data_IF_664994354431
#
_entry.id   IF_664994354431
#
_cell.length_a   1.000
_cell.length_b   1.000
_cell.length_c   1.000
_cell.angle_alpha   90.00
_cell.angle_beta   90.00
_cell.angle_gamma   90.00
#
_symmetry.space_group_name_H-M   'P 1'
#
loop_
_entity.id
_entity.type
_entity.pdbx_description
1 polymer ?
#
# COMPACT_ATOMS: atom_id res chain seq x y z
N UNK A 1 3.57 17.10 -0.32
CA UNK A 1 2.88 17.89 0.64
C UNK A 1 2.19 17.66 1.87
N UNK A 2 2.51 17.73 2.72
CA UNK A 2 1.95 16.85 4.56
C UNK A 2 0.43 17.48 4.59
N UNK A 3 -0.52 16.28 5.37
CA UNK A 3 -1.35 16.83 6.04
C UNK A 3 -1.47 16.75 7.41
N UNK A 4 -1.17 17.33 8.75
CA UNK A 4 -1.25 16.80 9.85
C UNK A 4 -2.92 16.38 10.37
N UNK A 5 -3.01 15.06 10.87
CA UNK A 5 -4.40 14.36 11.25
C UNK A 5 -4.23 14.16 13.36
N UNK A 6 -5.29 14.83 13.63
CA UNK A 6 -4.95 15.16 14.77
C UNK A 6 -5.18 13.78 16.00
N UNK A 7 -5.21 12.87 15.20
CA UNK A 7 -5.29 11.47 15.79
C UNK A 7 -7.12 11.28 16.03
N UNK A 8 -7.58 9.81 17.25
CA UNK A 8 -8.16 9.48 17.50
C UNK A 8 -8.81 8.35 17.32
N UNK A 9 -10.27 8.03 17.98
CA UNK A 9 -10.48 6.86 18.29
C UNK A 9 -11.84 6.15 16.72
N UNK A 10 -11.35 5.34 16.14
CA UNK A 10 -12.44 4.94 14.57
C UNK A 10 -12.54 3.54 14.78
N UNK A 11 -13.79 2.95 14.27
CA UNK A 11 -13.83 1.50 14.15
C UNK A 11 -12.71 1.10 12.66
N UNK A 12 -11.47 0.43 13.23
CA UNK A 12 -10.83 0.12 11.98
C UNK A 12 -11.26 -1.63 12.20
N UNK A 13 -11.60 -1.79 10.48
CA UNK A 13 -12.07 -3.20 9.81
C UNK A 13 -13.43 -3.23 9.25
N UNK A 14 -13.81 -4.56 9.03
CA UNK A 14 -15.15 -4.76 8.38
C UNK A 14 -15.27 -6.42 8.87
N UNK A 15 -16.55 -6.37 9.32
CA UNK A 15 -17.21 -7.80 9.15
C UNK A 15 -18.03 -8.41 7.82
N UNK A 16 -17.99 -6.82 7.47
CA UNK A 16 -19.04 -6.98 5.63
C UNK A 16 -18.45 -7.82 4.59
N UNK A 17 -17.03 -7.96 4.56
CA UNK A 17 -16.03 -8.01 3.48
C UNK A 17 -15.18 -9.28 3.25
N UNK A 18 -14.05 -9.19 3.84
CA UNK A 18 -13.05 -10.63 3.92
C UNK A 18 -12.90 -10.79 4.96
N UNK A 19 -12.92 -12.25 5.26
CA UNK A 19 -12.19 -12.61 6.29
C UNK A 19 -11.51 -11.96 7.39
N UNK A 20 -10.31 -11.42 6.30
CA UNK A 20 -9.03 -10.80 7.16
C UNK A 20 -9.39 -9.41 7.51
N UNK A 21 -10.35 -8.67 7.22
CA UNK A 21 -10.93 -7.82 7.89
C UNK A 21 -11.14 -7.94 9.25
N UNK A 22 -11.73 -8.80 9.69
CA UNK A 22 -12.50 -9.21 10.84
C UNK A 22 -11.50 -9.40 12.11
N UNK A 23 -12.11 -8.63 13.35
CA UNK A 23 -13.18 -8.05 13.81
C UNK A 23 -12.91 -7.01 13.13
N UNK A 24 -14.00 -6.12 12.86
CA UNK A 24 -14.53 -4.82 13.11
C UNK A 24 -13.99 -4.43 14.92
N UNK A 25 -13.24 -3.37 14.92
CA UNK A 25 -12.68 -2.88 16.51
C UNK A 25 -12.60 -1.56 16.26
N UNK A 26 -12.82 -0.90 17.83
CA UNK A 26 -12.46 0.66 18.14
C UNK A 26 -10.85 0.49 17.81
N UNK A 27 -10.02 1.28 17.38
CA UNK A 27 -8.67 1.39 17.57
C UNK A 27 -8.48 2.89 18.10
N UNK A 28 -7.60 3.10 18.70
CA UNK A 28 -7.19 4.73 18.86
C UNK A 28 -5.76 5.07 18.64
N UNK A 29 -5.49 6.21 17.76
CA UNK A 29 -4.32 6.40 16.89
C UNK A 29 -4.28 7.98 17.92
N UNK A 30 -2.01 7.70 17.87
CA UNK A 30 -2.35 9.70 18.27
C UNK A 30 -1.79 10.00 16.87
N UNK A 31 -1.93 12.36 16.95
CA UNK A 31 -1.67 12.42 15.99
C UNK A 31 -0.26 12.60 15.29
N UNK A 32 -0.41 12.38 13.97
CA UNK A 32 0.63 12.04 13.00
C UNK A 32 0.29 12.98 12.01
N UNK A 33 2.07 13.40 11.00
CA UNK A 33 1.61 14.26 9.87
C UNK A 33 1.41 12.75 8.71
N UNK A 34 1.00 13.08 7.71
CA UNK A 34 0.76 11.88 6.84
C UNK A 34 1.17 12.54 5.20
N UNK A 35 1.71 11.93 4.21
CA UNK A 35 1.77 12.28 3.04
C UNK A 35 0.73 12.75 2.05
N UNK A 36 0.30 13.37 2.22
CA UNK A 36 -0.94 13.79 0.82
C UNK A 36 -1.04 12.89 -0.34
N UNK A 37 -0.07 12.15 -0.99
CA UNK A 37 -0.46 11.27 -1.95
C UNK A 37 1.06 10.02 -1.69
N UNK A 38 1.00 8.89 -2.64
CA UNK A 38 1.60 8.07 -2.72
C UNK A 38 3.12 8.87 -2.75
N UNK A 39 4.40 8.48 -2.17
CA UNK A 39 5.60 8.37 -3.25
C UNK A 39 5.79 8.57 -4.76
N UNK A 40 6.04 9.56 -5.00
CA UNK A 40 6.18 9.45 -6.87
C UNK A 40 7.54 9.77 -7.75
N UNK A 41 7.01 8.76 -8.42
CA UNK A 41 8.91 8.63 -9.22
C UNK A 41 9.70 9.38 -9.26
N UNK A 42 9.39 10.80 -9.10
CA UNK A 42 10.47 12.16 -9.33
C UNK A 42 11.13 12.14 -7.67
N UNK A 43 10.16 12.13 -6.28
CA UNK A 43 10.52 12.01 -5.04
C UNK A 43 11.64 11.27 -4.75
N UNK A 44 11.30 9.83 -5.47
CA UNK A 44 12.36 8.42 -5.53
C UNK A 44 13.75 8.28 -6.47
N UNK A 45 13.66 8.85 -7.22
CA UNK A 45 14.50 9.70 -7.83
C UNK A 45 15.35 10.36 -7.30
N UNK A 46 15.09 10.99 -6.83
CA UNK A 46 15.75 12.20 -5.62
C UNK A 46 16.54 11.56 -4.92
N UNK A 47 16.03 10.63 -4.26
CA UNK A 47 16.29 9.98 -3.38
C UNK A 47 17.60 8.74 -3.61
N UNK A 48 17.30 7.86 -4.83
CA UNK A 48 18.52 7.35 -5.78
C UNK A 48 19.38 8.16 -6.33
N UNK A 49 19.74 9.36 -6.38
CA UNK A 49 20.29 10.43 -7.35
C UNK A 49 21.16 11.03 -5.34
N UNK A 50 20.45 11.08 -5.26
CA UNK A 50 21.72 11.00 -3.46
C UNK A 50 22.59 10.51 -2.72
N UNK A 51 21.93 8.73 -2.99
CA UNK A 51 22.12 7.64 -1.81
C UNK A 51 23.08 6.95 -2.97
N UNK A 52 22.98 6.70 -4.07
CA UNK A 52 22.96 5.59 -4.70
C UNK A 52 22.53 4.20 -4.05
N UNK A 53 21.52 4.47 -4.05
CA UNK A 53 20.41 3.00 -3.39
C UNK A 53 20.29 2.14 -4.51
N UNK A 54 20.17 0.99 -4.38
CA UNK A 54 20.04 0.14 -4.81
C UNK A 54 18.66 -0.88 -4.90
N UNK A 55 17.84 -0.74 -5.54
CA UNK A 55 16.43 -1.47 -4.86
C UNK A 55 16.81 -3.16 -4.50
N UNK A 56 15.91 -3.94 -4.31
CA UNK A 56 15.60 -4.66 -4.48
C UNK A 56 15.45 -5.35 -5.29
N UNK A 57 14.68 -4.92 -6.68
CA UNK A 57 14.25 -5.64 -7.57
C UNK A 57 15.77 -5.51 -8.91
N UNK A 58 16.77 -4.64 -8.25
CA UNK A 58 18.15 -3.89 -9.02
C UNK A 58 18.88 -4.93 -8.51
N UNK A 59 18.76 -5.68 -7.48
CA UNK A 59 20.14 -6.79 -6.70
C UNK A 59 20.16 -8.49 -7.51
N UNK A 60 21.07 -8.90 -7.31
CA UNK A 60 20.89 -10.46 -7.68
C UNK A 60 20.61 -11.21 -6.45
N UNK A 61 19.45 -12.00 -7.15
CA UNK A 61 19.25 -13.36 -6.18
C UNK A 61 19.88 -14.08 -5.61
N UNK A 62 19.53 -14.36 -4.10
CA UNK A 62 20.71 -15.59 -3.51
C UNK A 62 19.43 -17.29 -4.05
N UNK A 63 20.12 -18.18 -4.84
CA UNK A 63 19.63 -19.10 -5.32
C UNK A 63 18.95 -19.86 -3.92
N UNK A 64 19.51 -19.80 -2.93
CA UNK A 64 19.59 -20.41 -1.63
C UNK A 64 18.27 -19.96 -0.77
N UNK A 65 17.70 -18.58 -1.10
CA UNK A 65 16.70 -18.56 -0.54
C UNK A 65 15.14 -18.73 -1.47
N UNK A 66 15.90 -19.32 -3.26
CA UNK A 66 14.54 -19.74 -3.77
C UNK A 66 14.97 -20.88 -4.69
N UNK A 67 14.76 -22.17 -3.74
CA UNK A 67 15.42 -23.18 -4.00
C UNK A 67 14.11 -23.84 -5.41
N UNK A 68 12.84 -24.06 -5.40
CA UNK A 68 12.13 -24.23 -5.76
C UNK A 68 11.65 -23.36 -7.48
N UNK A 69 12.74 -22.22 -7.30
CA UNK A 69 12.53 -21.20 -8.71
C UNK A 69 13.47 -21.51 -10.11
N UNK A 70 12.67 -21.12 -11.10
CA UNK A 70 13.67 -21.19 -12.10
C UNK A 70 14.88 -20.64 -12.57
N UNK A 71 16.08 -21.40 -12.92
CA UNK A 71 17.15 -20.30 -13.11
C UNK A 71 16.65 -18.76 -13.70
N UNK A 72 15.96 -19.38 -14.51
CA UNK A 72 15.65 -18.03 -15.80
C UNK A 72 15.29 -16.68 -15.26
N UNK A 73 14.49 -17.01 -13.42
CA UNK A 73 13.59 -16.34 -12.73
C UNK A 73 14.79 -15.80 -11.62
N UNK A 74 15.91 -16.47 -11.30
CA UNK A 74 17.08 -16.03 -10.58
C UNK A 74 18.09 -14.69 -10.94
N UNK A 75 17.26 -13.86 -11.33
CA UNK A 75 17.79 -12.53 -12.15
C UNK A 75 17.31 -11.41 -11.48
N UNK A 76 18.07 -10.23 -11.77
CA UNK A 76 17.43 -9.15 -11.32
C UNK A 76 15.82 -8.95 -11.56
N UNK A 77 14.79 -8.38 -11.02
CA UNK A 77 13.66 -8.49 -11.97
C UNK A 77 12.30 -8.28 -10.99
N UNK A 78 11.23 -8.33 -11.76
CA UNK A 78 10.33 -7.78 -10.13
C UNK A 78 8.98 -8.07 -10.95
N UNK A 79 7.68 -8.36 -10.16
CA UNK A 79 6.39 -8.77 -10.86
C UNK A 79 5.69 -8.05 -11.57
N UNK A 80 5.38 -8.62 -12.81
CA UNK A 80 5.02 -7.83 -13.65
C UNK A 80 3.25 -7.77 -14.10
N UNK A 81 2.10 -7.07 -13.94
CA UNK A 81 1.02 -7.51 -14.35
C UNK A 81 0.95 -7.26 -15.92
N UNK A 82 0.80 -8.51 -16.60
CA UNK A 82 0.80 -8.56 -17.88
C UNK A 82 -0.86 -9.00 -18.11
N UNK A 83 -2.08 -8.17 -19.03
CA UNK A 83 -2.99 -8.59 -19.67
C UNK A 83 -2.82 -10.29 -20.47
N UNK A 84 -4.21 -10.84 -19.72
CA UNK A 84 -4.29 -12.22 -20.73
C UNK A 84 -4.73 -12.09 -21.76
N UNK A 85 -4.76 -13.02 -23.12
CA UNK A 85 -5.43 -12.86 -24.06
C UNK A 85 -7.00 -12.84 -24.36
N UNK A 86 -7.69 -13.43 -23.23
CA UNK A 86 -9.06 -13.58 -22.81
C UNK A 86 -9.24 -14.22 -21.81
N UNK A 87 -10.23 -14.50 -20.94
CA UNK A 87 -11.05 -14.46 -19.57
C UNK A 87 -10.28 -15.88 -19.12
N UNK A 88 -9.69 -16.00 -18.20
CA UNK A 88 -9.26 -17.37 -17.19
C UNK A 88 -9.36 -17.72 -16.25
N UNK A 89 -8.75 -18.75 -15.63
CA UNK A 89 -9.24 -18.87 -14.14
C UNK A 89 -8.72 -17.99 -13.06
N UNK A 90 -9.22 -17.35 -12.42
CA UNK A 90 -8.74 -16.50 -11.34
C UNK A 90 -8.16 -16.77 -10.33
N UNK A 91 -8.25 -18.11 -10.28
CA UNK A 91 -7.66 -18.69 -8.81
C UNK A 91 -5.91 -18.89 -9.38
N UNK A 92 -5.68 -18.90 -10.26
CA UNK A 92 -4.25 -18.80 -10.67
C UNK A 92 -3.63 -17.99 -11.33
N UNK A 93 -3.26 -16.72 -10.59
CA UNK A 93 -2.19 -15.49 -10.38
C UNK A 93 -1.03 -15.70 -11.22
N UNK A 94 -0.27 -16.82 -11.68
CA UNK A 94 0.56 -17.20 -12.83
C UNK A 94 -0.02 -16.95 -14.25
N UNK A 95 -1.17 -16.79 -14.37
CA UNK A 95 -1.79 -16.53 -15.44
C UNK A 95 -1.57 -15.20 -16.17
N UNK A 96 -1.21 -14.09 -14.99
CA UNK A 96 -1.46 -12.46 -15.31
C UNK A 96 -0.18 -12.01 -14.38
N UNK A 97 0.41 -12.45 -13.58
CA UNK A 97 1.43 -11.88 -12.87
C UNK A 97 2.95 -12.75 -13.55
N UNK A 98 3.74 -12.19 -14.02
CA UNK A 98 4.91 -12.56 -14.82
C UNK A 98 6.19 -12.05 -14.11
N UNK A 99 7.11 -13.33 -13.18
CA UNK A 99 8.50 -12.41 -13.44
C UNK A 99 8.92 -11.84 -14.92
N UNK A 100 9.50 -10.18 -14.63
CA UNK A 100 10.17 -9.80 -15.56
C UNK A 100 11.57 -9.61 -14.93
N UNK A 101 12.82 -9.86 -15.77
CA UNK A 101 14.11 -9.38 -15.83
C UNK A 101 14.01 -8.16 -16.16
N UNK A 102 14.52 -7.91 -15.35
CA UNK A 102 14.86 -5.83 -15.53
C UNK A 102 13.93 -5.16 -15.05
N UNK A 103 12.68 -5.56 -14.62
CA UNK A 103 11.94 -4.62 -14.13
C UNK A 103 12.29 -4.41 -12.91
N UNK A 104 12.01 -3.22 -12.48
CA UNK A 104 12.42 -2.30 -11.39
C UNK A 104 11.30 -0.77 -11.59
N UNK A 105 11.75 0.28 -10.46
CA UNK A 105 10.90 1.16 -10.16
C UNK A 105 11.26 2.46 -11.47
N UNK A 106 12.17 2.42 -12.06
CA UNK A 106 12.93 2.72 -13.92
C UNK A 106 12.27 2.40 -14.72
N UNK A 107 12.19 1.18 -14.86
CA UNK A 107 12.22 0.21 -15.88
C UNK A 107 10.33 -0.30 -15.61
N UNK A 108 9.70 0.26 -14.97
CA UNK A 108 8.17 -0.67 -14.35
C UNK A 108 7.71 -1.87 -15.29
N UNK A 109 7.98 -1.95 -16.70
CA UNK A 109 7.56 -2.94 -17.68
C UNK A 109 9.11 -3.80 -18.52
N UNK A 110 9.66 -3.87 -17.95
CA UNK A 110 11.01 -4.32 -17.53
C UNK A 110 12.48 -3.18 -18.79
N UNK A 111 13.34 -4.26 -19.16
CA UNK A 111 14.30 -2.55 -19.88
C UNK A 111 14.23 -2.12 -20.90
N UNK A 112 13.31 -2.39 -21.58
CA UNK A 112 12.68 -1.47 -22.63
C UNK A 112 11.79 -0.26 -22.06
N UNK A 113 11.39 0.12 -21.32
CA UNK A 113 10.57 0.55 -20.66
C UNK A 113 10.92 1.93 -19.45
N UNK A 114 10.48 2.97 -19.48
CA UNK A 114 10.61 4.12 -18.57
C UNK A 114 9.73 4.70 -17.90
N UNK A 115 10.22 5.78 -16.56
CA UNK A 115 9.27 6.10 -16.31
C UNK A 115 9.58 8.17 -16.15
N UNK A 116 9.96 8.42 -17.79
CA UNK A 116 10.37 10.01 -18.40
C UNK A 116 9.52 10.72 -18.52
N UNK A 117 8.42 9.75 -19.05
CA UNK A 117 7.10 10.75 -18.91
C UNK A 117 5.74 10.04 -17.58
N UNK A 118 6.24 9.29 -16.84
CA UNK A 118 5.50 9.26 -15.44
C UNK A 118 6.28 9.67 -14.24
N UNK A 119 7.05 10.84 -14.10
CA UNK A 119 7.23 11.70 -12.69
C UNK A 119 6.60 11.92 -11.64
N UNK A 120 5.37 12.22 -11.83
CA UNK A 120 4.43 12.58 -10.96
C UNK A 120 3.45 11.37 -10.79
N UNK A 121 3.64 9.59 -11.29
CA UNK A 121 2.92 8.69 -10.82
C UNK A 121 3.69 8.22 -9.60
N UNK A 122 2.63 7.24 -8.84
CA UNK A 122 3.31 6.84 -8.05
C UNK A 122 4.69 6.03 -8.13
N UNK A 123 5.78 5.32 -7.11
CA UNK A 123 6.40 4.86 -7.74
C UNK A 123 6.33 3.10 -7.13
N UNK A 124 6.73 2.35 -8.10
CA UNK A 124 6.31 1.02 -8.03
C UNK A 124 7.22 -0.14 -8.15
N UNK A 125 7.62 -1.35 -8.28
CA UNK A 125 8.24 -2.35 -7.76
C UNK A 125 9.31 -1.95 -6.44
N UNK A 126 8.97 -1.91 -5.80
CA UNK A 126 9.89 -1.21 -4.09
C UNK A 126 9.24 -2.12 -3.11
N UNK A 127 10.09 -2.89 -2.67
CA UNK A 127 9.89 -3.64 -1.65
C UNK A 127 9.75 -3.33 -0.37
N UNK A 128 9.20 -3.75 0.76
CA UNK A 128 9.10 -2.90 1.87
C UNK A 128 10.51 -2.24 2.30
N UNK A 129 11.66 -3.03 2.15
CA UNK A 129 12.85 -2.45 2.68
C UNK A 129 13.32 -0.91 2.29
N UNK A 130 13.05 -1.25 0.68
CA UNK A 130 13.42 0.10 -0.58
C UNK A 130 12.31 1.10 -0.23
N UNK A 131 11.26 0.81 0.51
CA UNK A 131 9.86 2.00 0.96
C UNK A 131 10.55 2.20 2.23
N UNK A 132 11.23 1.42 3.04
CA UNK A 132 11.91 2.16 4.70
C UNK A 132 12.90 3.00 4.42
N UNK A 133 13.53 2.63 3.36
CA UNK A 133 14.90 3.14 3.22
C UNK A 133 14.94 4.55 3.13
N UNK A 134 13.68 4.95 1.74
CA UNK A 134 13.56 6.20 1.30
C UNK A 134 12.86 6.70 2.44
N UNK A 135 11.83 6.44 3.26
CA UNK A 135 11.04 6.94 4.61
C UNK A 135 12.16 7.37 5.34
N UNK A 136 13.59 6.69 5.96
CA UNK A 136 14.32 6.90 6.77
C UNK A 136 15.16 8.26 6.27
N UNK A 137 15.24 8.18 4.86
CA UNK A 137 16.48 8.79 4.25
C UNK A 137 15.64 10.80 4.36
N UNK A 138 14.41 10.67 4.22
CA UNK A 138 13.33 11.88 4.41
C UNK A 138 13.26 12.55 5.54
N UNK A 139 13.82 11.46 6.97
CA UNK A 139 13.62 11.78 8.40
C UNK A 139 11.89 11.09 8.85
N UNK A 140 11.36 10.33 7.84
CA UNK A 140 10.08 9.53 8.19
C UNK A 140 9.92 8.18 8.66
N UNK A 141 8.62 7.27 8.37
CA UNK A 141 8.90 6.38 8.50
C UNK A 141 7.46 5.76 7.66
N UNK A 142 7.21 4.62 7.14
CA UNK A 142 6.03 4.23 6.93
C UNK A 142 5.21 4.18 7.85
N UNK A 143 3.49 4.14 7.64
CA UNK A 143 3.15 4.52 8.11
C UNK A 143 1.99 3.20 8.81
N UNK A 144 2.03 2.74 10.16
CA UNK A 144 1.11 1.77 10.66
C UNK A 144 -0.24 1.40 9.68
N UNK A 145 -0.75 0.05 10.22
CA UNK A 145 -2.16 -0.12 9.29
C UNK A 145 -3.35 0.61 10.52
N UNK A 146 -3.19 0.30 11.32
CA UNK A 146 -3.94 1.29 12.05
C UNK A 146 -4.05 3.35 11.44
N UNK A 147 -3.04 3.43 11.59
CA UNK A 147 -2.69 4.96 11.40
C UNK A 147 -3.05 5.23 9.49
N UNK A 148 -2.81 4.38 8.80
CA UNK A 148 -2.92 4.05 7.28
C UNK A 148 -4.68 3.98 7.31
N UNK A 149 -4.87 3.00 8.16
CA UNK A 149 -6.61 3.14 7.97
C UNK A 149 -7.48 4.43 8.43
N UNK A 150 -6.70 4.75 9.84
CA UNK A 150 -7.25 6.03 10.50
C UNK A 150 -7.46 7.22 9.17
N UNK A 151 -6.45 7.45 8.51
CA UNK A 151 -5.88 8.63 7.34
C UNK A 151 -7.54 7.91 6.10
N UNK A 152 -6.85 7.19 5.81
CA UNK A 152 -7.96 6.44 4.41
C UNK A 152 -9.50 6.63 5.07
N UNK A 153 -10.10 6.58 6.05
CA UNK A 153 -11.17 7.01 6.40
C UNK A 153 -11.87 8.56 5.93
N UNK A 154 -10.85 9.16 6.36
CA UNK A 154 -10.94 10.77 6.67
C UNK A 154 -11.95 11.14 7.07
N UNK A 155 -12.31 10.92 8.22
CA UNK A 155 -13.46 11.06 9.32
C UNK A 155 -14.92 10.28 9.07
N UNK A 156 -14.70 9.71 8.05
CA UNK A 156 -16.31 8.53 7.51
C UNK A 156 -16.07 7.23 8.46
N UNK A 157 -16.57 6.95 9.59
CA UNK A 157 -16.41 6.30 10.30
C UNK A 157 -17.44 4.97 10.16
N UNK A 158 -16.83 3.81 9.80
CA UNK A 158 -17.48 2.75 9.25
C UNK A 158 -18.06 2.48 8.00
N UNK A 159 -17.87 3.79 7.09
CA UNK A 159 -18.04 3.53 5.86
C UNK A 159 -17.00 2.86 5.01
N UNK A 160 -18.10 2.40 3.21
CA UNK A 160 -17.38 1.07 2.79
C UNK A 160 -16.09 1.98 2.03
N UNK A 161 -16.21 3.15 1.37
CA UNK A 161 -15.62 3.30 1.13
C UNK A 161 -14.51 5.21 1.48
N UNK A 162 -13.22 5.26 0.78
CA UNK A 162 -12.90 6.82 1.20
C UNK A 162 -13.61 8.11 1.54
N UNK A 163 -14.88 8.33 0.55
CA UNK A 163 -15.56 8.76 0.42
C UNK A 163 -17.30 8.74 0.69
N UNK A 164 -17.87 7.35 1.19
CA UNK A 164 -18.80 7.15 1.98
C UNK A 164 -19.18 5.83 1.32
N UNK A 165 -20.42 5.63 1.05
CA UNK A 165 -20.98 3.75 1.01
C UNK A 165 -21.23 3.78 -0.61
N UNK A 166 -21.57 5.01 -1.12
CA UNK A 166 -21.78 4.53 -2.49
C UNK A 166 -20.35 4.83 -3.57
N UNK A 167 -20.64 3.59 -4.37
CA UNK A 167 -19.22 3.60 -5.01
C UNK A 167 -19.01 4.88 -6.22
N UNK A 168 -19.97 4.88 -6.80
CA UNK A 168 -19.90 5.73 -7.89
C UNK A 168 -21.09 7.42 -7.29
N UNK A 169 -20.56 8.04 -6.54
CA UNK A 169 -21.54 9.05 -5.93
C UNK A 169 -21.90 10.03 -7.25
N UNK A 170 -23.32 10.15 -7.74
CA UNK A 170 -23.53 10.52 -9.02
C UNK A 170 -23.00 10.61 -10.16
N UNK A 171 -22.41 9.64 -10.27
CA UNK A 171 -21.82 8.75 -11.52
C UNK A 171 -20.68 8.87 -11.51
N UNK A 172 -19.92 9.49 -10.42
CA UNK A 172 -18.11 10.04 -10.76
C UNK A 172 -17.36 8.68 -10.18
N UNK A 173 -16.77 8.86 -11.21
CA UNK A 173 -15.31 7.87 -11.03
C UNK A 173 -14.15 8.38 -9.72
N UNK A 174 -14.35 7.58 -8.56
CA UNK A 174 -13.88 8.27 -7.18
C UNK A 174 -12.39 7.85 -7.09
N UNK A 175 -11.85 6.47 -7.46
CA UNK A 175 -10.50 5.78 -7.71
C UNK A 175 -10.38 5.52 -9.29
N UNK A 176 -8.66 5.26 -9.31
CA UNK A 176 -8.30 4.17 -10.07
C UNK A 176 -7.91 3.07 -9.70
N UNK A 177 -9.43 2.61 -10.68
CA UNK A 177 -9.36 0.61 -10.38
C UNK A 177 -9.97 0.20 -11.50
N UNK A 178 -10.35 -1.42 -11.61
CA UNK A 178 -9.86 -1.97 -12.82
C UNK A 178 -11.14 -1.46 -13.61
N UNK A 179 -11.10 -0.61 -14.86
CA UNK A 179 -12.35 -0.30 -15.41
C UNK A 179 -12.87 -1.67 -16.23
N UNK A 180 -14.32 -1.77 -15.97
CA UNK A 180 -15.43 -3.02 -16.35
C UNK A 180 -15.07 -4.33 -15.96
N UNK A 181 -15.98 -5.34 -16.62
CA UNK A 181 -15.58 -6.55 -15.73
C UNK A 181 -14.87 -7.27 -16.55
N UNK A 182 -13.93 -7.64 -17.09
CA UNK A 182 -13.23 -8.02 -18.19
C UNK A 182 -11.53 -8.32 -17.49
N UNK A 183 -11.44 -8.47 -16.08
CA UNK A 183 -10.34 -8.84 -15.50
C UNK A 183 -10.01 -9.83 -15.70
N UNK A 184 -8.42 -10.54 -16.25
CA UNK A 184 -7.45 -9.55 -16.16
C UNK A 184 -7.15 -9.30 -17.48
N UNK A 185 -8.22 -9.58 -18.65
CA UNK A 185 -7.69 -9.30 -19.96
C UNK A 185 -8.07 -8.10 -20.89
N UNK A 186 -9.19 -7.43 -19.93
CA UNK A 186 -9.66 -6.17 -21.18
C UNK A 186 -10.02 -5.21 -20.20
N UNK A 187 -9.48 -4.25 -20.17
CA UNK A 187 -9.63 -3.39 -19.52
C UNK A 187 -10.92 -2.05 -20.00
N UNK A 188 -11.58 -1.49 -19.73
CA UNK A 188 -12.53 -0.39 -20.75
C UNK A 188 -12.13 0.95 -20.84
N UNK A 189 -11.01 1.42 -19.82
CA UNK A 189 -10.24 2.47 -19.66
C UNK A 189 -11.11 3.97 -19.85
N UNK A 190 -12.36 3.78 -19.08
CA UNK A 190 -13.14 4.59 -19.02
C UNK A 190 -12.52 5.59 -17.62
N UNK A 191 -11.61 5.04 -16.75
CA UNK A 191 -10.91 6.20 -16.34
C UNK A 191 -10.25 7.03 -16.37
N UNK A 192 -9.93 7.07 -17.68
CA UNK A 192 -9.08 7.36 -18.64
C UNK A 192 -7.23 6.52 -18.42
N UNK A 193 -6.92 5.97 -17.00
CA UNK A 193 -6.00 5.14 -16.95
C UNK A 193 -5.39 3.47 -17.41
N UNK A 194 -4.86 3.16 -17.80
CA UNK A 194 -4.96 1.52 -17.67
C UNK A 194 -3.91 0.61 -16.89
N UNK A 195 -3.32 1.71 -16.13
CA UNK A 195 -2.31 1.17 -14.93
C UNK A 195 -2.04 2.59 -13.89
N UNK A 196 -1.19 2.68 -13.48
CA UNK A 196 -0.87 3.55 -12.36
C UNK A 196 -1.72 5.18 -13.53
N UNK A 197 -1.80 5.97 -12.73
CA UNK A 197 -2.48 7.15 -12.58
C UNK A 197 -1.24 8.24 -11.73
N UNK A 198 -1.39 9.46 -12.49
CA UNK A 198 -0.55 10.62 -11.86
C UNK A 198 -1.03 10.44 -10.58
N UNK A 199 -0.26 11.21 -8.93
CA UNK A 199 -0.56 11.50 -7.98
C UNK A 199 -1.86 12.58 -8.12
N UNK A 200 -2.99 12.51 -6.99
CA UNK A 200 -4.17 13.10 -6.96
C UNK A 200 -5.18 13.33 -8.00
N UNK A 201 -4.97 12.44 -9.49
CA UNK A 201 -6.24 12.47 -10.07
C UNK A 201 -7.43 12.16 -9.88
N UNK A 202 -7.52 11.78 -8.83
CA UNK A 202 -8.59 11.42 -8.43
C UNK A 202 -9.77 12.45 -6.86
N UNK A 203 -10.79 12.35 -6.51
CA UNK A 203 -10.98 13.49 -5.22
C UNK A 203 -10.23 13.35 -4.42
N UNK A 204 -9.65 13.89 -3.10
CA UNK A 204 -9.21 13.41 -1.82
C UNK A 204 -10.57 13.24 -1.10
N UNK A 205 -9.92 12.48 0.30
CA UNK A 205 -10.86 11.97 1.23
C UNK A 205 -11.30 13.53 1.93
N UNK A 206 -11.94 13.40 3.27
CA UNK A 206 -12.29 14.30 3.95
C UNK A 206 -11.25 15.22 4.74
N UNK A 207 -10.27 14.34 4.88
CA UNK A 207 -8.54 14.58 5.18
C UNK A 207 -7.50 15.30 4.40
N UNK A 208 -8.25 15.21 2.94
CA UNK A 208 -7.44 16.05 1.74
C UNK A 208 -6.26 14.65 1.48
N UNK A 209 -6.70 13.76 1.58
CA UNK A 209 -5.74 13.09 1.22
C UNK A 209 -5.83 12.32 0.13
N UNK A 210 -5.08 12.36 -1.24
CA UNK A 210 -5.53 11.43 -1.90
C UNK A 210 -4.97 9.94 -2.32
N UNK A 211 -5.98 9.38 -3.34
CA UNK A 211 -5.59 8.09 -3.52
C UNK A 211 -5.74 6.63 -2.52
N UNK A 212 -5.96 6.97 -1.43
CA UNK A 212 -6.29 6.31 -0.12
C UNK A 212 -7.25 5.17 -0.48
N UNK A 213 -7.47 5.11 -2.06
CA UNK A 213 -8.24 3.78 -2.52
C UNK A 213 -7.79 3.61 -4.15
N UNK A 214 -7.37 2.60 -4.22
CA UNK A 214 -6.65 2.19 -5.77
C UNK A 214 -5.58 2.46 -5.94
N UNK A 215 -5.00 3.11 -7.27
CA UNK A 215 -3.77 3.61 -7.87
C UNK A 215 -2.95 2.30 -7.59
N UNK A 216 -2.18 2.09 -6.53
CA UNK A 216 -1.44 1.51 -5.64
C UNK A 216 -1.59 1.15 -4.84
N UNK A 217 -1.31 0.03 -4.14
CA UNK A 217 -1.39 -0.91 -2.91
C UNK A 217 -0.58 0.15 -2.19
N UNK A 218 -0.33 -0.09 -0.53
CA UNK A 218 0.35 0.68 -0.07
C UNK A 218 1.41 -0.09 0.94
N UNK A 219 2.33 0.16 0.99
CA UNK A 219 2.67 -0.76 2.47
C UNK A 219 2.86 0.24 3.44
N UNK A 220 2.69 -0.66 4.68
CA UNK A 220 2.35 -0.46 5.79
C UNK A 220 3.49 -1.48 7.37
N UNK A 221 4.06 -0.90 7.95
CA UNK A 221 5.19 -1.12 8.52
C UNK A 221 4.52 -2.51 9.72
N UNK A 222 3.32 -2.76 10.09
CA UNK A 222 2.66 -4.33 10.21
C UNK A 222 3.07 -5.20 9.74
N UNK A 223 2.98 -6.31 10.68
CA UNK A 223 3.34 -7.85 10.12
C UNK A 223 1.79 -8.40 9.80
N UNK A 224 2.27 -9.09 8.67
CA UNK A 224 0.98 -9.45 8.18
C UNK A 224 -0.08 -10.98 9.53
N UNK A 225 -1.15 -10.64 10.10
CA UNK A 225 -2.11 -11.91 10.53
C UNK A 225 -3.07 -12.01 9.95
N UNK A 226 -3.62 -13.38 9.87
CA UNK A 226 -4.85 -13.55 9.06
C UNK A 226 -6.16 -13.03 9.59
N UNK A 227 -6.33 -12.84 10.79
CA UNK A 227 -7.67 -11.54 11.28
C UNK A 227 -6.75 -10.62 12.42
N UNK A 228 -7.80 -9.63 12.31
CA UNK A 228 -7.43 -8.43 13.05
C UNK A 228 -7.63 -9.31 14.58
N UNK A 229 -6.41 -9.05 16.09
CA UNK A 229 -6.70 -9.44 17.21
C UNK A 229 -7.91 -9.14 17.57
N UNK A 230 -8.64 -9.84 18.21
CA UNK A 230 -9.49 -9.62 19.17
C UNK A 230 -9.26 -8.50 20.16
N UNK A 231 -10.18 -7.96 20.25
CA UNK A 231 -9.88 -6.59 21.23
C UNK A 231 -9.69 -6.99 22.81
N UNK A 232 -8.57 -7.16 22.94
CA UNK A 232 -7.96 -7.23 24.38
C UNK A 232 -8.58 -6.29 25.49
N UNK A 233 -9.27 -6.09 26.03
CA UNK A 233 -9.75 -5.52 27.35
C UNK A 233 -8.32 -5.42 28.32
N UNK A 234 -7.48 -4.90 27.39
CA UNK A 234 -6.18 -4.68 28.59
C UNK A 234 -6.65 -3.35 29.78
N UNK A 235 -6.61 -3.63 31.22
CA UNK A 235 -6.54 -2.80 32.40
C UNK A 235 -5.13 -2.22 32.26
N UNK A 236 -6.55 -0.59 32.09
CA UNK A 236 -5.67 0.92 32.39
C UNK A 236 -4.26 1.01 32.92
N UNK A 237 -3.16 0.44 32.33
CA UNK A 237 -1.86 1.35 32.07
C UNK A 237 -1.74 1.93 30.30
N UNK A 238 -2.29 3.05 30.10
CA UNK A 238 -1.84 3.76 29.46
C UNK A 238 0.11 3.45 28.85
N UNK A 239 0.53 2.96 27.53
CA UNK A 239 1.64 3.00 27.00
C UNK A 239 2.32 4.11 27.14
N UNK A 240 3.99 4.93 27.77
CA UNK A 240 4.16 5.83 27.93
C UNK A 240 4.98 6.29 26.24
N UNK A 241 4.85 5.56 25.41
CA UNK A 241 4.63 5.41 24.11
C UNK A 241 4.01 6.05 22.89
N UNK A 242 3.91 6.69 22.42
CA UNK A 242 2.47 7.20 21.51
C UNK A 242 2.78 6.23 20.01
N UNK A 243 2.68 4.88 20.33
CA UNK A 243 2.72 3.82 19.31
C UNK A 243 0.97 3.32 19.17
N UNK A 244 0.38 3.52 18.08
CA UNK A 244 -0.90 2.66 17.88
C UNK A 244 -0.77 1.00 18.37
N UNK A 245 -1.58 0.60 19.13
CA UNK A 245 -1.73 -0.72 19.72
C UNK A 245 -2.61 -1.38 18.16
N UNK A 246 -1.60 -1.26 17.34
CA UNK A 246 -1.91 -2.31 16.06
C UNK A 246 -1.83 -3.74 16.66
N UNK A 247 -2.37 -4.47 15.76
CA UNK A 247 -2.06 -6.26 16.15
C UNK A 247 -0.58 -6.41 16.10
N UNK A 248 -0.48 -7.32 17.09
CA UNK A 248 1.08 -7.75 17.31
C UNK A 248 1.38 -9.01 16.48
N UNK A 249 1.49 -8.77 15.08
CA UNK A 249 2.31 -9.73 14.08
C UNK A 249 3.71 -9.57 14.55
N UNK A 250 4.52 -11.10 14.51
CA UNK A 250 5.63 -11.23 14.16
C UNK A 250 6.02 -11.48 13.16
N UNK A 251 7.50 -11.51 12.83
CA UNK A 251 8.09 -12.38 11.60
C UNK A 251 7.58 -13.24 11.22
N UNK A 252 7.35 -14.11 12.39
CA UNK A 252 7.39 -15.96 12.10
C UNK A 252 5.49 -16.22 12.38
N UNK A 253 5.04 -15.11 12.53
CA UNK A 253 3.11 -15.20 12.55
C UNK A 253 2.91 -14.63 11.01
N UNK A 254 3.70 -13.96 10.09
CA UNK A 254 3.44 -13.54 8.69
C UNK A 254 4.15 -14.56 7.84
N UNK A 255 4.49 -15.40 8.12
CA UNK A 255 4.97 -16.78 6.81
C UNK A 255 3.53 -17.23 6.17
N UNK A 256 3.41 -17.33 5.23
CA UNK A 256 2.43 -18.31 3.77
C UNK A 256 2.57 -19.73 4.70
N UNK A 257 1.42 -20.06 5.49
CA UNK A 257 1.52 -21.43 5.75
C UNK A 257 1.02 -22.30 4.48
N UNK A 258 0.89 -21.66 3.49
CA UNK A 258 0.34 -22.66 1.90
C UNK A 258 2.06 -22.81 1.44
N UNK A 259 3.09 -22.47 2.01
CA UNK A 259 4.24 -22.12 0.99
C UNK A 259 5.38 -22.52 2.11
N UNK A 260 4.79 -23.18 3.21
CA UNK A 260 6.03 -23.42 4.20
C UNK A 260 7.45 -23.57 3.89
N UNK A 261 8.04 -24.00 3.16
CA UNK A 261 9.17 -24.26 2.70
C UNK A 261 10.24 -22.56 2.24
N UNK A 262 8.89 -21.50 2.06
CA UNK A 262 9.67 -20.42 2.45
C UNK A 262 9.24 -19.29 3.27
N UNK A 263 10.43 -19.08 4.24
CA UNK A 263 10.45 -18.40 5.29
C UNK A 263 10.28 -16.70 5.56
N UNK A 264 9.96 -16.46 4.69
CA UNK A 264 9.85 -15.03 3.74
C UNK A 264 8.88 -14.45 4.69
N UNK A 265 8.96 -13.01 5.79
CA UNK A 265 7.82 -12.30 6.14
C UNK A 265 7.05 -12.06 5.50
N UNK A 266 5.88 -11.53 5.42
CA UNK A 266 4.39 -10.37 4.96
C UNK A 266 4.47 -9.20 5.77
N UNK A 267 4.56 -8.29 5.12
CA UNK A 267 3.68 -6.91 6.02
C UNK A 267 2.30 -6.57 4.90
N UNK A 268 1.46 -5.80 5.83
CA UNK A 268 0.50 -5.58 5.59
C UNK A 268 0.37 -4.16 4.57
N UNK A 269 -0.24 -4.45 2.92
CA UNK A 269 -0.48 -3.97 2.35
C UNK A 269 -2.08 -3.17 2.02
N UNK A 270 -2.06 -1.92 1.77
CA UNK A 270 -3.21 -1.06 2.08
C UNK A 270 -3.80 -0.82 1.10
N UNK A 271 -4.94 0.00 0.60
CA UNK A 271 -5.27 1.19 -0.34
C UNK A 271 -6.04 0.11 -1.92
N UNK A 272 -5.73 -1.26 -1.88
CA UNK A 272 -5.91 -1.64 -3.20
C UNK A 272 -5.21 -0.67 -4.59
N UNK A 273 -5.23 -0.89 -5.83
CA UNK A 273 -4.44 -0.56 -6.65
C UNK A 273 -5.63 -0.42 -8.17
N UNK A 274 -5.08 -0.53 -9.17
CA UNK A 274 -5.74 -0.05 -10.51
C UNK A 274 -5.54 -1.00 -11.23
N UNK A 275 -5.52 -2.94 -10.51
CA UNK A 275 -5.61 -4.07 -10.65
C UNK A 275 -7.30 -4.82 -10.10
N UNK A 276 -7.35 -3.44 -8.82
CA UNK A 276 -9.11 -4.34 -8.35
C UNK A 276 -10.05 -3.98 -9.10
N UNK A 277 -10.63 -5.29 -9.34
CA UNK A 277 -11.85 -4.78 -10.79
C UNK A 277 -12.91 -5.39 -8.99
N UNK A 278 -14.13 -5.00 -9.57
CA UNK A 278 -15.96 -5.58 -8.62
C UNK A 278 -15.64 -7.13 -8.76
N UNK A 279 -15.05 -7.51 -9.95
CA UNK A 279 -15.47 -8.98 -10.53
C UNK A 279 -14.50 -10.34 -9.41
N UNK A 280 -13.24 -9.33 -9.33
CA UNK A 280 -12.32 -10.33 -8.40
C UNK A 280 -11.77 -9.60 -7.23
N UNK A 281 -12.00 -8.64 -7.01
CA UNK A 281 -10.87 -7.97 -5.92
C UNK A 281 -11.41 -6.68 -5.55
N UNK A 282 -12.53 -6.57 -4.65
CA UNK A 282 -13.04 -5.50 -3.86
C UNK A 282 -12.11 -4.62 -2.59
N UNK A 283 -10.88 -4.83 -3.03
CA UNK A 283 -9.99 -4.14 -1.75
C UNK A 283 -9.42 -2.71 -2.08
N UNK A 284 -10.73 -1.99 -2.86
CA UNK A 284 -10.19 -0.85 -2.76
C UNK A 284 -10.88 0.04 -1.69
N UNK A 285 -10.71 -0.53 -0.16
CA UNK A 285 -11.67 0.12 0.89
C UNK A 285 -10.55 0.01 1.72
N UNK A 286 -11.02 1.50 2.71
CA UNK A 286 -10.12 1.37 4.10
C UNK A 286 -9.73 0.43 4.66
N UNK A 287 -11.00 -0.32 5.35
CA UNK A 287 -10.65 -1.89 5.50
C UNK A 287 -9.77 -3.05 5.22
N UNK A 288 -9.65 -2.94 3.82
CA UNK A 288 -9.32 -4.00 3.01
C UNK A 288 -7.34 -4.14 3.36
N UNK A 289 -7.33 -5.72 3.78
CA UNK A 289 -5.89 -5.60 3.94
C UNK A 289 -5.12 -6.94 3.12
N UNK A 290 -4.31 -7.11 2.88
CA UNK A 290 -3.70 -7.62 2.19
C UNK A 290 -2.10 -8.28 2.41
N UNK A 291 -1.43 -9.66 2.55
CA UNK A 291 -0.31 -9.90 2.59
C UNK A 291 0.87 -9.74 1.75
N UNK A 292 1.79 -8.72 1.68
CA UNK A 292 2.74 -8.75 0.99
C UNK A 292 3.78 -9.04 1.08
N UNK A 293 4.53 -10.20 0.85
CA UNK A 293 6.02 -10.49 0.86
C UNK A 293 6.98 -9.27 0.87
N UNK A 294 7.88 -9.19 2.42
CA UNK A 294 8.96 -8.17 2.11
C UNK A 294 9.72 -7.91 1.10
N UNK A 295 10.28 -8.98 0.74
CA UNK A 295 11.46 -9.08 -0.29
C UNK A 295 10.87 -8.67 -1.55
N UNK A 296 9.37 -8.48 -2.35
CA UNK A 296 9.25 -8.70 -3.90
C UNK A 296 8.17 -7.46 -4.10
N UNK A 297 8.94 -6.35 -4.35
CA UNK A 297 8.34 -5.46 -5.34
C UNK A 297 7.67 -6.03 -6.69
N UNK A 298 6.05 -4.97 -6.81
CA UNK A 298 5.12 -5.45 -8.02
C UNK A 298 4.75 -4.12 -8.52
N UNK A 299 4.35 -4.43 -10.03
CA UNK A 299 3.94 -3.07 -10.72
C UNK A 299 2.82 -2.70 -10.29
N UNK A 300 2.30 -2.63 -9.20
CA UNK A 300 1.09 -1.90 -8.42
C UNK A 300 1.48 -1.98 -7.14
N UNK A 301 2.56 -1.65 -6.58
CA UNK A 301 2.94 -1.98 -4.73
C UNK A 301 3.51 -0.27 -5.21
N UNK A 302 3.30 0.60 -4.12
CA UNK A 302 4.19 1.63 -3.75
C UNK A 302 4.23 1.92 -2.26
N UNK A 303 3.93 2.96 -2.07
CA UNK A 303 4.00 3.42 -0.14
C UNK A 303 3.84 5.38 -0.03
N UNK A 304 3.69 5.64 0.79
CA UNK A 304 3.63 6.93 1.69
C UNK A 304 4.13 6.92 3.22
N UNK A 305 4.77 8.05 3.33
CA UNK A 305 5.37 8.35 4.45
C UNK A 305 4.53 8.97 5.68
N UNK A 306 4.72 8.82 6.96
CA UNK A 306 4.01 9.49 7.94
C UNK A 306 5.22 9.89 8.77
N UNK A 307 5.22 11.05 9.92
CA UNK A 307 6.25 11.93 10.78
C UNK A 307 5.25 12.50 11.95
N UNK A 308 6.10 12.08 12.87
CA UNK A 308 5.57 12.35 14.20
C UNK A 308 5.13 14.07 13.75
N UNK A 309 4.21 14.63 14.69
CA UNK A 309 3.90 15.92 14.68
C UNK A 309 4.72 16.78 14.90
N UNK A 310 4.99 18.29 14.03
CA UNK A 310 6.20 18.87 14.59
C UNK A 310 5.42 19.24 15.83
N UNK A 311 6.09 19.85 17.08
CA UNK A 311 5.87 20.35 17.95
C UNK A 311 5.18 21.68 17.78
N UNK A 312 4.06 22.45 18.00
CA UNK A 312 3.57 23.28 18.08
C UNK A 312 4.36 24.20 18.43
N UNK A 313 5.25 24.73 18.00
CA UNK A 313 5.69 26.33 18.15
C UNK A 313 4.81 26.93 18.79
N UNK A 314 3.97 27.02 20.61
CA UNK A 314 3.30 27.70 20.97
C UNK A 314 4.21 28.83 21.27
N UNK A 315 3.89 30.24 20.50
CA UNK A 315 4.11 31.50 20.75
C UNK A 315 3.98 31.80 21.80
N UNK A 316 4.05 31.97 22.61
CA UNK A 316 3.80 32.30 24.00
C UNK A 316 3.12 33.49 23.49
N UNK A 317 2.03 34.17 24.38
CA UNK A 317 1.60 35.57 24.31
C UNK A 317 2.63 36.06 24.57
N UNK A 318 2.86 37.46 24.12
CA UNK A 318 3.79 38.31 24.89
C UNK A 318 3.16 38.72 26.17
N UNK A 319 4.05 38.98 27.29
CA UNK A 319 3.83 40.16 28.23
C UNK A 319 3.79 41.15 27.68
N UNK A 320 3.32 41.95 27.48
CA UNK A 320 3.04 43.49 27.56
C UNK A 320 2.64 43.97 28.86
#
# INVERSE_FOLDING_TARGET
MQVSLPGGTFLMGSDKHYPEEAPAHRVTVAGFAIDATAVTNAEYAEFVAATGYVTVAERELDPADYPDAPSENLVPGSMVFTPTSGPVDLTHLSQWWRWRPGACWRHPLGPNSSIDKKLDHPVVHVAHEDAAAFAAWVGARLPTEAEWEYAARGGLDGAVYTWGDEKRPGGKIMANTWDGPDFPWRSTGESGFRRTAPVGSFPPNGFGLFDMAGNVWEWTDDWWTSTHPEATTSCGCAPESGRSTGPAGSLETSYDPAQPQFRIGRKVVKGGSHLCADSYCLRYRPAARRPQPIDTGMSHVGFRCVRRPSPETHERPGDD
#
